data_IF_219617724987
#
_entry.id   IF_219617724987
#
_cell.length_a   1.000
_cell.length_b   1.000
_cell.length_c   1.000
_cell.angle_alpha   90.00
_cell.angle_beta   90.00
_cell.angle_gamma   90.00
#
_symmetry.space_group_name_H-M   'P 1'
#
loop_
_entity.id
_entity.type
_entity.pdbx_description
1 polymer ?
#
# COMPACT_ATOMS: atom_id res chain seq x y z
N UNK A 1 -11.54 83.97 -2.65
CA UNK A 1 -12.59 83.77 -2.40
C UNK A 1 -12.88 82.18 -2.52
N UNK A 2 -13.23 81.08 -1.66
CA UNK A 2 -14.18 80.00 -1.41
C UNK A 2 -14.60 79.55 -2.66
N UNK A 3 -14.42 78.17 -2.54
CA UNK A 3 -14.87 76.86 -1.93
C UNK A 3 -15.50 76.12 -3.41
N UNK A 4 -15.49 74.45 -3.06
CA UNK A 4 -16.24 73.72 -1.67
C UNK A 4 -15.41 72.26 -2.09
N UNK A 5 -15.17 71.31 -0.83
CA UNK A 5 -14.75 70.18 -1.09
C UNK A 5 -16.11 69.55 -1.53
N UNK A 6 -15.52 68.37 -2.73
CA UNK A 6 -16.63 67.09 -2.30
C UNK A 6 -16.12 65.84 -1.78
N UNK A 7 -16.90 65.93 -1.16
CA UNK A 7 -17.03 64.34 0.18
C UNK A 7 -17.35 63.12 -0.63
N UNK A 8 -16.16 62.70 -0.93
CA UNK A 8 -16.48 61.01 -1.69
C UNK A 8 -16.88 59.99 -0.25
N UNK A 9 -18.01 59.73 -0.31
CA UNK A 9 -18.49 58.44 -0.01
C UNK A 9 -17.97 57.20 -0.26
N UNK A 10 -17.43 56.65 0.39
CA UNK A 10 -16.66 55.05 0.28
C UNK A 10 -17.18 54.55 1.02
N UNK A 11 -18.20 53.30 0.29
CA UNK A 11 -19.16 52.20 0.64
C UNK A 11 -17.85 50.95 1.71
N UNK A 12 -18.17 50.97 2.78
CA UNK A 12 -17.77 49.63 3.57
C UNK A 12 -17.86 48.42 2.93
N UNK A 13 -17.16 47.85 1.75
CA UNK A 13 -17.67 46.22 1.68
C UNK A 13 -17.62 45.44 2.60
N UNK A 14 -18.52 45.08 3.47
CA UNK A 14 -18.34 43.92 4.05
C UNK A 14 -17.78 42.79 3.51
N UNK A 15 -16.96 41.79 3.68
CA UNK A 15 -16.38 40.82 3.08
C UNK A 15 -16.58 39.42 4.06
N UNK A 16 -17.87 38.84 3.80
CA UNK A 16 -18.44 37.76 4.22
C UNK A 16 -17.52 36.57 3.69
N UNK A 17 -17.04 35.70 4.66
CA UNK A 17 -16.60 34.55 4.22
C UNK A 17 -17.28 33.48 3.54
N UNK A 18 -17.43 33.84 1.91
CA UNK A 18 -18.15 32.34 1.04
C UNK A 18 -17.56 31.11 2.22
N UNK A 19 -17.89 30.68 3.22
CA UNK A 19 -17.87 28.77 2.89
C UNK A 19 -18.57 28.11 2.01
N UNK A 20 -17.37 28.13 1.10
CA UNK A 20 -17.51 26.55 0.65
C UNK A 20 -17.86 25.36 1.08
N UNK A 21 -19.32 25.44 1.66
CA UNK A 21 -19.95 24.36 2.23
C UNK A 21 -19.92 23.22 0.51
N UNK A 22 -19.70 21.77 0.91
CA UNK A 22 -19.17 20.45 -0.28
C UNK A 22 -21.06 20.53 -0.29
N UNK A 23 -20.99 20.67 -1.63
CA UNK A 23 -22.67 20.33 -2.29
C UNK A 23 -22.91 18.61 -2.01
N UNK A 24 -24.16 18.62 -1.99
CA UNK A 24 -24.37 16.83 -1.79
C UNK A 24 -23.87 16.13 -3.10
N UNK A 25 -22.98 15.56 -2.68
CA UNK A 25 -22.13 14.26 -3.55
C UNK A 25 -23.70 13.67 -4.59
N UNK A 26 -23.27 13.72 -6.03
CA UNK A 26 -24.18 13.64 -6.76
C UNK A 26 -25.00 11.85 -6.10
N UNK A 27 -25.93 11.29 -6.58
CA UNK A 27 -26.36 9.93 -6.23
C UNK A 27 -25.39 9.05 -7.23
N UNK A 28 -24.95 7.87 -6.14
CA UNK A 28 -24.31 7.18 -6.65
C UNK A 28 -24.88 6.12 -7.52
N UNK A 29 -24.34 5.57 -8.70
CA UNK A 29 -24.79 4.62 -9.52
C UNK A 29 -24.87 3.48 -9.16
N UNK A 30 -25.86 2.31 -9.54
CA UNK A 30 -26.07 1.45 -8.69
C UNK A 30 -24.71 0.74 -8.46
N UNK A 31 -24.23 0.19 -7.43
CA UNK A 31 -22.87 -0.57 -7.54
C UNK A 31 -21.67 0.37 -6.87
N UNK A 32 -22.00 1.43 -7.14
CA UNK A 32 -20.57 2.60 -6.85
C UNK A 32 -20.68 2.24 -4.97
N UNK A 33 -19.07 2.18 -4.85
CA UNK A 33 -18.96 2.57 -3.40
C UNK A 33 -18.36 4.08 -3.30
N UNK A 34 -18.79 4.91 -2.04
CA UNK A 34 -17.93 5.74 -1.75
C UNK A 34 -16.55 4.98 -1.69
N UNK A 35 -15.07 6.06 -1.91
CA UNK A 35 -13.84 5.62 -2.23
C UNK A 35 -13.50 5.42 -0.62
N UNK A 36 -13.97 5.78 0.25
CA UNK A 36 -13.58 5.99 1.42
C UNK A 36 -14.68 5.01 2.65
N UNK A 37 -15.32 4.36 1.84
CA UNK A 37 -15.57 3.20 2.69
C UNK A 37 -14.75 2.09 3.00
N UNK A 38 -14.73 0.93 4.06
CA UNK A 38 -14.52 0.59 4.50
C UNK A 38 -14.45 -0.85 3.64
N UNK A 39 -15.50 -1.19 2.59
CA UNK A 39 -15.22 -2.34 1.64
C UNK A 39 -14.33 -2.27 0.80
N UNK A 40 -14.31 -0.85 -0.01
CA UNK A 40 -13.41 -0.69 -0.93
C UNK A 40 -11.97 -0.34 -0.55
N UNK A 41 -11.59 0.23 0.86
CA UNK A 41 -10.56 -0.26 1.39
C UNK A 41 -9.92 -1.40 1.14
N UNK A 42 -10.71 -2.08 2.25
CA UNK A 42 -10.13 -3.92 2.19
C UNK A 42 -10.12 -4.39 0.72
N UNK A 43 -10.82 -4.04 0.08
CA UNK A 43 -10.84 -4.70 -1.36
C UNK A 43 -9.07 -3.95 -2.00
N UNK A 44 -9.05 -2.99 -2.09
CA UNK A 44 -8.13 -2.56 -2.24
C UNK A 44 -6.66 -2.68 -1.56
N UNK A 45 -6.76 -3.47 -0.84
CA UNK A 45 -5.87 -3.90 0.08
C UNK A 45 -5.43 -5.15 0.00
N UNK A 46 -6.37 -6.03 -0.65
CA UNK A 46 -6.33 -7.20 -0.67
C UNK A 46 -5.52 -7.32 -2.38
N UNK A 47 -5.58 -6.39 -3.17
CA UNK A 47 -5.38 -6.50 -4.58
C UNK A 47 -3.72 -5.86 -4.25
N UNK A 48 -3.80 -5.13 -3.25
CA UNK A 48 -2.16 -4.69 -2.91
C UNK A 48 -1.26 -5.67 -2.36
N UNK A 49 -2.22 -6.60 -1.44
CA UNK A 49 -0.90 -7.86 -0.84
C UNK A 49 -0.72 -9.20 -1.89
N UNK A 50 -2.06 -8.87 -2.80
CA UNK A 50 -1.64 -10.19 -4.35
C UNK A 50 -0.50 -9.55 -5.30
N UNK A 51 -0.25 -8.26 -5.46
CA UNK A 51 0.69 -7.66 -5.92
C UNK A 51 1.86 -7.72 -5.47
N UNK A 52 2.23 -6.89 -4.06
CA UNK A 52 3.64 -7.57 -3.34
C UNK A 52 3.74 -9.08 -3.45
N UNK A 53 2.77 -9.90 -3.37
CA UNK A 53 3.53 -11.05 -2.76
C UNK A 53 3.52 -11.80 -4.68
N UNK A 54 3.10 -11.42 -5.96
CA UNK A 54 3.99 -11.85 -7.06
C UNK A 54 5.11 -10.84 -7.76
N UNK A 55 4.94 -9.94 -7.70
CA UNK A 55 6.12 -8.60 -7.98
C UNK A 55 6.94 -7.78 -7.00
N UNK A 56 6.43 -8.28 -5.38
CA UNK A 56 7.18 -7.58 -4.97
C UNK A 56 8.92 -7.91 -4.34
N UNK A 57 9.15 -6.66 -3.83
CA UNK A 57 10.90 -7.17 -3.58
C UNK A 57 11.19 -6.40 -2.40
N UNK A 58 12.31 -6.46 -1.80
CA UNK A 58 13.00 -5.50 -0.60
C UNK A 58 12.65 -4.13 -1.04
N UNK A 59 12.99 -4.04 -2.61
CA UNK A 59 13.72 -2.63 -3.31
C UNK A 59 12.19 -1.94 -3.89
N UNK A 60 11.22 -2.97 -4.30
CA UNK A 60 9.70 -2.30 -4.63
C UNK A 60 8.83 -3.11 -3.82
N UNK A 61 8.32 -3.04 -2.69
CA UNK A 61 7.49 -3.42 -1.70
C UNK A 61 6.91 -2.01 -1.93
N UNK A 62 5.14 -2.24 -2.29
CA UNK A 62 4.42 -1.04 -2.39
C UNK A 62 3.25 -1.02 -0.94
N UNK A 63 2.76 0.61 -0.58
CA UNK A 63 1.96 0.85 0.25
C UNK A 63 0.40 0.84 -0.61
N UNK A 64 -0.59 0.89 -0.28
CA UNK A 64 -1.58 1.42 -0.44
C UNK A 64 -1.98 2.76 -0.41
N UNK A 65 -1.89 3.67 -1.29
CA UNK A 65 -2.17 5.04 -1.44
C UNK A 65 -3.43 5.31 -1.28
N UNK A 66 -4.58 6.38 -2.54
CA UNK A 66 -5.65 6.96 -2.46
C UNK A 66 -5.95 5.49 -3.08
N UNK A 67 -7.42 5.05 -2.93
CA UNK A 67 -8.70 4.43 -3.64
C UNK A 67 -9.10 5.34 -4.56
N UNK A 68 -9.63 5.45 -5.64
CA UNK A 68 -9.88 6.72 -6.46
C UNK A 68 -11.33 5.94 -7.27
N UNK A 69 -11.74 5.05 -7.48
CA UNK A 69 -12.58 4.24 -7.99
C UNK A 69 -12.93 3.36 -7.26
N UNK A 70 -13.98 2.99 -6.96
CA UNK A 70 -14.85 1.13 -6.34
C UNK A 70 -16.15 1.00 -6.53
N UNK A 71 -16.45 0.12 -7.57
CA UNK A 71 -17.69 -0.24 -7.63
C UNK A 71 -17.68 -1.61 -7.33
N UNK A 72 -18.80 -2.10 -6.96
CA UNK A 72 -19.08 -3.53 -6.45
C UNK A 72 -19.97 -4.37 -7.86
N UNK A 73 -19.88 -5.59 -7.44
CA UNK A 73 -21.10 -6.22 -8.53
C UNK A 73 -21.04 -7.81 -7.80
N UNK A 74 -22.53 -7.62 -7.27
CA UNK A 74 -23.26 -9.17 -7.00
C UNK A 74 -23.39 -10.06 -8.34
N UNK A 75 -22.63 -11.30 -8.14
CA UNK A 75 -22.70 -12.33 -8.95
C UNK A 75 -23.52 -13.17 -8.00
N UNK A 76 -24.76 -13.67 -8.43
CA UNK A 76 -25.70 -14.69 -7.59
C UNK A 76 -24.77 -16.54 -7.86
N UNK A 77 -25.01 -16.91 -6.40
CA UNK A 77 -24.42 -18.04 -6.33
C UNK A 77 -22.84 -18.01 -6.41
N UNK A 78 -22.43 -16.76 -6.67
CA UNK A 78 -20.95 -16.97 -6.62
C UNK A 78 -20.10 -15.90 -5.35
N UNK A 79 -20.45 -14.86 -5.45
CA UNK A 79 -19.81 -13.94 -4.71
C UNK A 79 -20.13 -12.03 -4.63
N UNK A 80 -19.04 -11.67 -4.33
CA UNK A 80 -19.10 -10.59 -4.71
C UNK A 80 -17.97 -9.90 -5.71
N UNK A 81 -17.69 -9.16 -6.27
CA UNK A 81 -16.67 -8.79 -7.39
C UNK A 81 -16.69 -7.31 -7.26
N UNK A 82 -15.42 -6.99 -7.09
CA UNK A 82 -15.06 -5.23 -7.01
C UNK A 82 -14.56 -5.09 -8.03
N UNK A 83 -14.27 -3.77 -8.62
CA UNK A 83 -13.51 -3.16 -9.26
C UNK A 83 -12.79 -1.71 -9.07
N UNK A 84 -11.74 -1.82 -9.11
CA UNK A 84 -10.99 -1.10 -8.26
C UNK A 84 -9.79 0.06 -9.05
N UNK A 85 -10.02 0.91 -8.88
CA UNK A 85 -8.93 1.97 -9.18
C UNK A 85 -8.10 2.83 -7.68
N UNK A 86 -6.91 2.49 -7.93
CA UNK A 86 -6.69 3.12 -6.67
C UNK A 86 -4.74 3.56 -7.00
N UNK A 87 -3.83 4.47 -5.85
CA UNK A 87 -2.63 4.51 -6.55
C UNK A 87 -2.06 3.79 -5.19
N UNK A 88 -1.08 3.44 -5.37
CA UNK A 88 0.25 2.57 -4.55
C UNK A 88 1.35 3.97 -4.65
N UNK A 89 1.63 3.63 -3.31
CA UNK A 89 3.29 4.62 -2.83
C UNK A 89 4.21 3.32 -2.45
N UNK A 90 5.19 4.13 -2.70
CA UNK A 90 6.64 3.48 -1.98
C UNK A 90 6.78 2.58 -0.70
N UNK A 91 6.93 1.89 -0.20
CA UNK A 91 6.66 1.57 1.13
C UNK A 91 7.41 2.09 2.30
N UNK A 92 9.02 2.95 1.67
CA UNK A 92 10.03 3.15 2.60
C UNK A 92 9.63 4.71 2.38
N UNK A 93 9.76 5.34 0.90
CA UNK A 93 9.60 6.74 1.31
C UNK A 93 8.02 7.36 0.82
N UNK A 94 7.56 6.76 0.86
CA UNK A 94 5.74 7.11 1.12
C UNK A 94 5.29 7.83 -0.71
N UNK A 95 6.33 7.95 -0.92
CA UNK A 95 6.09 8.70 -2.68
C UNK A 95 5.20 7.99 -3.67
N UNK A 96 4.50 8.27 -4.41
CA UNK A 96 3.47 7.70 -5.23
C UNK A 96 4.41 7.30 -6.49
N UNK A 97 4.04 5.56 -6.63
CA UNK A 97 4.97 4.77 -7.68
C UNK A 97 3.52 4.35 -8.67
N UNK A 98 3.00 4.71 -8.76
CA UNK A 98 1.69 4.34 -9.97
C UNK A 98 0.05 4.36 -9.32
N UNK A 99 -0.61 3.59 -10.43
CA UNK A 99 -1.94 3.55 -10.22
C UNK A 99 -1.99 2.34 -10.44
N UNK A 100 -3.18 1.77 -9.99
CA UNK A 100 -3.51 -0.28 -10.21
C UNK A 100 -5.39 0.47 -10.71
N UNK A 101 -5.20 -0.69 -11.72
CA UNK A 101 -6.89 -1.26 -11.86
C UNK A 101 -6.77 -2.48 -11.75
N UNK A 102 -7.36 -2.80 -10.77
CA UNK A 102 -7.90 -4.55 -10.07
C UNK A 102 -9.19 -4.81 -9.92
N UNK A 103 -9.12 -5.97 -10.32
CA UNK A 103 -10.74 -6.93 -9.81
C UNK A 103 -10.26 -7.85 -9.24
N UNK A 104 -11.31 -8.04 -7.31
CA UNK A 104 -11.31 -8.87 -6.46
C UNK A 104 -12.51 -9.68 -6.36
N UNK A 105 -12.45 -10.49 -6.33
CA UNK A 105 -13.58 -11.79 -6.46
C UNK A 105 -13.49 -12.34 -5.20
N UNK A 106 -14.47 -11.88 -4.59
CA UNK A 106 -14.88 -12.73 -2.80
C UNK A 106 -15.42 -13.75 -3.68
N UNK A 107 -15.62 -15.46 -3.01
CA UNK A 107 -16.50 -16.27 -3.23
C UNK A 107 -16.97 -16.67 -2.16
N UNK A 108 -18.51 -17.12 -1.97
CA UNK A 108 -18.78 -17.83 -1.15
C UNK A 108 -18.49 -19.34 -0.53
N UNK A 109 -18.13 -19.44 -1.43
CA UNK A 109 -17.39 -20.97 -0.65
C UNK A 109 -16.09 -21.16 -0.71
N UNK A 110 -15.39 -20.54 -1.58
CA UNK A 110 -13.28 -20.73 -1.14
C UNK A 110 -13.18 -19.74 -0.45
N UNK A 111 -11.63 -20.18 -0.16
CA UNK A 111 -11.14 -19.35 1.06
C UNK A 111 -10.30 -18.07 0.23
N UNK A 112 -9.87 -17.94 -0.70
CA UNK A 112 -8.76 -17.68 -1.27
C UNK A 112 -9.82 -16.28 -2.29
N UNK A 113 -9.46 -14.80 -2.42
CA UNK A 113 -10.34 -14.04 -3.09
C UNK A 113 -9.29 -14.05 -4.51
N UNK A 114 -10.08 -14.37 -5.73
CA UNK A 114 -9.20 -14.23 -6.80
C UNK A 114 -9.14 -12.75 -7.71
N UNK A 115 -7.70 -12.39 -7.98
CA UNK A 115 -7.52 -11.22 -8.11
C UNK A 115 -7.14 -10.81 -9.38
N UNK A 116 -7.03 -10.21 -9.94
CA UNK A 116 -6.61 -9.35 -11.33
C UNK A 116 -6.11 -8.03 -11.05
N UNK A 117 -4.90 -7.63 -11.21
CA UNK A 117 -4.63 -6.46 -11.16
C UNK A 117 -3.23 -6.25 -11.86
N UNK A 118 -3.54 -4.66 -12.74
CA UNK A 118 -2.80 -4.17 -14.07
C UNK A 118 -2.05 -2.65 -13.10
N UNK A 119 -0.77 -2.57 -12.88
CA UNK A 119 -0.22 -1.08 -12.60
C UNK A 119 0.35 -0.20 -13.32
N UNK A 120 0.23 0.81 -13.85
CA UNK A 120 1.64 1.20 -13.87
C UNK A 120 2.70 1.55 -13.06
N UNK A 121 4.00 1.73 -13.25
CA UNK A 121 4.98 1.86 -12.45
C UNK A 121 5.73 2.82 -12.93
N UNK A 122 6.31 4.03 -11.89
CA UNK A 122 7.06 5.37 -12.69
C UNK A 122 8.28 4.78 -12.00
N UNK A 123 8.92 3.07 -11.20
CA UNK A 123 10.20 3.27 -11.23
C UNK A 123 11.05 2.66 -12.18
N UNK A 124 11.55 2.93 -11.85
CA UNK A 124 12.61 2.08 -13.25
C UNK A 124 13.12 0.85 -12.49
N UNK A 125 12.55 -0.37 -13.47
CA UNK A 125 12.62 -2.37 -13.45
C UNK A 125 14.18 -2.60 -13.10
N UNK A 126 15.34 -1.53 -13.65
CA UNK A 126 16.41 -1.92 -14.10
C UNK A 126 17.19 -1.88 -12.50
N UNK A 127 17.18 -0.45 -12.28
CA UNK A 127 17.27 0.11 -10.56
C UNK A 127 16.85 -0.79 -9.70
N UNK A 128 15.36 -1.31 -9.84
CA UNK A 128 15.00 -2.31 -8.78
C UNK A 128 15.22 -3.65 -8.91
N UNK A 129 16.09 -3.87 -9.79
CA UNK A 129 17.06 -5.41 -10.01
C UNK A 129 18.47 -5.21 -9.13
N UNK A 130 18.86 -3.64 -9.76
CA UNK A 130 19.96 -3.92 -9.00
C UNK A 130 20.81 -3.28 -7.57
N UNK A 131 19.06 -2.62 -6.93
CA UNK A 131 18.86 -2.79 -5.57
C UNK A 131 18.76 -3.81 -5.08
N UNK A 132 17.96 -5.06 -5.15
CA UNK A 132 17.63 -5.85 -4.90
C UNK A 132 18.64 -6.88 -5.39
N UNK A 133 19.71 -6.76 -6.04
CA UNK A 133 20.87 -7.58 -6.09
C UNK A 133 21.67 -7.39 -5.17
N UNK A 134 22.14 -5.89 -4.80
CA UNK A 134 22.94 -5.00 -3.86
C UNK A 134 22.68 -5.79 -2.61
N UNK A 135 21.38 -5.40 -1.91
CA UNK A 135 20.43 -6.19 -0.98
C UNK A 135 20.95 -7.40 -0.50
N UNK A 136 20.80 -8.33 -1.83
CA UNK A 136 20.89 -9.75 -1.54
C UNK A 136 22.84 -9.79 -1.43
N UNK A 137 23.60 -9.62 -2.09
CA UNK A 137 25.02 -9.43 -1.99
C UNK A 137 25.17 -8.83 -0.37
N UNK A 138 24.61 -7.72 0.09
CA UNK A 138 24.90 -7.61 1.42
C UNK A 138 24.54 -8.39 2.33
N UNK A 139 23.03 -9.24 2.48
CA UNK A 139 22.91 -10.29 3.35
C UNK A 139 23.98 -11.67 3.06
N UNK A 140 24.78 -11.92 2.05
CA UNK A 140 25.57 -12.68 1.78
C UNK A 140 26.90 -12.64 2.75
N UNK A 141 27.25 -11.74 2.39
CA UNK A 141 28.56 -11.09 3.13
C UNK A 141 28.24 -10.45 4.68
N UNK A 142 27.23 -10.75 5.39
CA UNK A 142 27.06 -11.17 6.83
C UNK A 142 27.72 -11.68 7.52
N UNK A 143 28.23 -11.86 8.58
CA UNK A 143 29.60 -12.49 9.02
C UNK A 143 28.68 -13.72 10.09
N UNK A 144 27.68 -13.08 10.53
CA UNK A 144 26.43 -13.53 11.45
C UNK A 144 25.06 -13.09 10.69
N UNK A 145 24.76 -14.45 11.13
CA UNK A 145 22.91 -14.76 10.73
C UNK A 145 22.06 -13.66 11.23
N UNK A 146 21.53 -13.34 10.85
CA UNK A 146 20.10 -12.07 11.49
C UNK A 146 19.32 -13.16 12.33
N UNK A 147 19.19 -12.42 13.25
CA UNK A 147 18.28 -13.16 14.35
C UNK A 147 17.73 -11.51 15.01
N UNK A 148 16.20 -12.07 15.80
CA UNK A 148 16.03 -10.82 15.81
C UNK A 148 14.13 -11.50 17.00
N UNK A 149 13.79 -10.45 17.23
CA UNK A 149 12.58 -10.47 18.02
C UNK A 149 11.72 -9.02 18.01
N UNK A 150 10.26 -9.24 17.61
CA UNK A 150 9.24 -8.01 18.03
C UNK A 150 10.25 -6.75 16.81
N UNK A 151 10.04 -7.15 15.85
CA UNK A 151 10.40 -6.14 14.99
C UNK A 151 8.79 -5.63 13.90
N UNK A 152 8.49 -3.85 13.66
CA UNK A 152 9.20 -2.97 14.83
C UNK A 152 8.67 -3.45 16.13
N UNK A 153 10.02 -2.69 16.93
CA UNK A 153 9.66 -2.70 18.36
C UNK A 153 8.34 -2.22 19.13
N UNK A 154 8.36 -1.42 20.11
CA UNK A 154 6.96 -1.45 21.10
C UNK A 154 6.85 0.17 20.23
N UNK A 155 7.95 0.67 20.18
CA UNK A 155 7.80 2.31 19.72
C UNK A 155 7.80 2.26 18.24
N UNK A 156 7.79 1.31 17.43
CA UNK A 156 8.02 1.19 15.87
C UNK A 156 9.18 1.14 15.57
N UNK A 157 10.22 1.18 16.16
CA UNK A 157 11.38 1.27 15.92
C UNK A 157 11.94 -0.07 14.86
N UNK A 158 12.64 0.14 14.33
CA UNK A 158 13.29 -0.96 13.41
C UNK A 158 14.67 -0.60 13.53
N UNK A 159 15.45 -1.52 14.21
CA UNK A 159 17.23 -1.44 13.71
C UNK A 159 17.55 -1.54 12.46
N UNK A 160 18.32 -1.03 11.97
CA UNK A 160 19.20 -0.96 10.62
C UNK A 160 19.33 -2.08 10.29
N UNK A 161 20.02 -3.15 10.92
CA UNK A 161 20.22 -4.65 10.84
C UNK A 161 19.48 -5.60 10.66
N UNK A 162 17.85 -5.16 11.04
CA UNK A 162 16.97 -6.05 10.99
C UNK A 162 15.45 -5.81 9.54
N UNK A 163 16.19 -4.34 9.31
CA UNK A 163 15.48 -4.08 8.09
C UNK A 163 15.20 -5.27 6.64
N UNK A 164 16.69 -5.82 6.94
CA UNK A 164 16.41 -6.90 5.89
C UNK A 164 15.42 -7.80 5.73
N UNK A 165 15.57 -8.32 7.39
CA UNK A 165 14.06 -9.40 7.56
C UNK A 165 12.77 -8.32 7.38
N UNK A 166 12.41 -7.04 8.30
CA UNK A 166 11.47 -6.49 8.02
C UNK A 166 10.97 -6.63 6.53
N UNK A 167 12.05 -5.88 5.73
CA UNK A 167 11.19 -6.32 4.07
C UNK A 167 10.75 -7.52 3.99
N UNK A 168 11.59 -8.18 3.97
CA UNK A 168 11.64 -10.10 3.44
C UNK A 168 10.29 -10.48 4.06
N UNK A 169 9.58 -10.03 5.59
CA UNK A 169 8.73 -10.25 6.15
C UNK A 169 7.48 -9.79 5.72
N UNK A 170 7.58 -8.55 5.08
CA UNK A 170 6.18 -7.26 4.29
C UNK A 170 6.06 -8.32 3.10
N UNK A 171 6.99 -8.94 2.37
CA UNK A 171 7.49 -9.13 0.92
C UNK A 171 6.01 -10.37 1.60
N UNK A 172 6.41 -11.36 2.05
CA UNK A 172 6.34 -12.92 2.09
C UNK A 172 4.96 -12.96 2.99
N UNK A 173 4.92 -12.29 3.74
CA UNK A 173 3.45 -12.69 4.70
C UNK A 173 2.38 -11.65 3.78
N UNK A 174 2.57 -11.04 2.82
CA UNK A 174 1.66 -10.06 1.75
C UNK A 174 0.85 -11.94 1.26
N UNK A 175 1.32 -12.98 1.13
CA UNK A 175 0.72 -13.97 0.28
C UNK A 175 -0.41 -14.04 1.54
N UNK A 176 -0.16 -14.82 2.69
CA UNK A 176 -1.13 -14.93 3.87
C UNK A 176 -1.79 -14.14 4.12
N UNK A 177 -1.87 -12.39 3.87
CA UNK A 177 -2.60 -11.44 4.09
C UNK A 177 -3.64 -11.71 2.86
N UNK A 178 -2.92 -11.89 1.63
CA UNK A 178 -4.41 -12.34 0.49
C UNK A 178 -5.11 -13.37 0.92
N UNK A 179 -4.44 -15.11 1.22
CA UNK A 179 -4.83 -15.88 0.87
C UNK A 179 -5.71 -16.12 1.82
N UNK A 180 -5.75 -15.52 3.55
CA UNK A 180 -6.98 -15.46 4.21
C UNK A 180 -8.05 -14.47 4.63
N UNK A 181 -7.68 -12.93 3.40
CA UNK A 181 -8.63 -12.19 3.70
C UNK A 181 -10.04 -12.54 3.04
N UNK A 182 -10.75 -11.91 3.64
CA UNK A 182 -12.32 -12.16 3.19
C UNK A 182 -12.94 -10.75 3.10
N UNK A 183 -14.43 -10.49 2.76
CA UNK A 183 -14.82 -9.63 2.07
C UNK A 183 -15.18 -8.67 3.54
N UNK A 184 -14.97 -9.25 4.80
CA UNK A 184 -15.11 -8.75 6.07
C UNK A 184 -13.88 -8.62 6.83
N UNK A 185 -12.75 -9.22 6.31
CA UNK A 185 -11.43 -9.55 7.00
C UNK A 185 -10.44 -9.18 5.92
N UNK A 186 -9.95 -8.13 6.68
CA UNK A 186 -7.88 -7.60 5.72
C UNK A 186 -6.93 -7.31 7.01
N UNK A 187 -5.90 -8.18 6.59
CA UNK A 187 -4.97 -8.37 7.51
C UNK A 187 -3.87 -7.58 7.00
N UNK A 188 -3.25 -6.45 7.80
CA UNK A 188 -1.31 -5.97 7.97
C UNK A 188 -0.59 -6.76 9.06
N UNK A 189 0.39 -7.16 8.39
CA UNK A 189 1.71 -7.02 9.09
C UNK A 189 2.27 -6.06 10.14
N UNK A 190 1.63 -6.60 11.69
CA UNK A 190 1.98 -5.69 12.50
C UNK A 190 3.38 -5.50 13.34
N UNK A 191 3.86 -6.91 13.48
CA UNK A 191 5.18 -7.49 13.71
C UNK A 191 6.07 -8.63 13.35
N UNK A 192 7.17 -8.73 13.29
CA UNK A 192 7.80 -10.05 13.09
C UNK A 192 8.32 -10.41 14.62
N UNK A 193 7.68 -11.02 15.56
CA UNK A 193 7.72 -11.84 16.81
C UNK A 193 9.20 -12.48 16.72
N UNK A 194 10.07 -13.42 15.60
CA UNK A 194 10.86 -14.20 15.92
C UNK A 194 11.29 -14.08 14.01
N UNK A 195 12.74 -13.96 14.07
CA UNK A 195 13.27 -14.25 12.94
C UNK A 195 14.73 -14.81 13.15
N UNK A 196 15.08 -16.02 12.63
CA UNK A 196 16.19 -16.49 12.39
C UNK A 196 16.57 -16.54 11.20
N UNK A 197 17.82 -16.24 10.43
CA UNK A 197 18.50 -16.85 9.15
C UNK A 197 18.99 -17.84 9.54
N UNK A 198 18.38 -19.00 8.60
CA UNK A 198 19.21 -19.80 8.13
C UNK A 198 20.78 -19.97 7.25
N UNK A 199 21.31 -20.73 8.12
CA UNK A 199 22.57 -20.82 6.95
C UNK A 199 22.90 -22.32 6.32
N UNK A 200 22.75 -22.19 5.42
CA UNK A 200 22.94 -23.60 4.46
C UNK A 200 24.14 -23.79 4.50
N UNK A 201 24.61 -25.18 4.48
CA UNK A 201 25.81 -26.24 4.10
C UNK A 201 26.60 -25.44 3.22
N UNK A 202 25.68 -24.84 2.19
CA UNK A 202 26.79 -24.63 0.68
C UNK A 202 27.29 -22.88 1.08
N UNK A 203 26.43 -22.60 1.92
CA UNK A 203 26.70 -20.91 2.69
C UNK A 203 28.16 -21.08 3.58
N UNK A 204 28.75 -22.24 4.11
CA UNK A 204 29.48 -22.80 5.50
C UNK A 204 30.76 -23.25 4.38
N UNK A 205 30.11 -24.22 3.24
CA UNK A 205 31.88 -24.53 2.29
C UNK A 205 31.86 -23.01 1.59
N UNK A 206 31.25 -22.17 1.27
CA UNK A 206 31.97 -21.08 0.64
C UNK A 206 32.36 -20.20 1.14
N UNK A 207 32.51 -19.80 2.16
CA UNK A 207 32.66 -19.16 3.58
C UNK A 207 34.80 -19.69 4.27
N UNK A 208 34.46 -21.43 4.40
CA UNK A 208 35.82 -22.37 4.93
C UNK A 208 36.75 -22.15 3.46
N UNK A 209 36.57 -22.11 2.07
CA UNK A 209 37.17 -22.18 0.97
C UNK A 209 37.44 -21.05 0.17
N UNK A 210 37.44 -20.10 0.92
CA UNK A 210 38.16 -18.65 0.48
C UNK A 210 39.42 -18.01 2.09
#
# INVERSE_FOLDING_TARGET
MQRRSAARLVPLLLLLPLAWGAGPEPPRADGELQVSSRRAGQAARVALHYLNYRQGSPSALRALGQVRKATVKTIPGIGHKYYLQFTTEDYKSSQNVGTCLATVLYLKRKPRPAVNINCTYTKDQKQTREDDYSFYKKLRQQTKPITGNDIPDSYGHIEPALEPAWALAVAGSSYLMWEKSTENLSYFMAQVKNVKQWVSEAEIKSALSG
#
